data_IF_710547452366
#
_entry.id   IF_710547452366
#
_cell.length_a   1.000
_cell.length_b   1.000
_cell.length_c   1.000
_cell.angle_alpha   90.00
_cell.angle_beta   90.00
_cell.angle_gamma   90.00
#
_symmetry.space_group_name_H-M   'P 1'
#
loop_
_entity.id
_entity.type
_entity.pdbx_description
1 polymer ?
#
# COMPACT_ATOMS: atom_id res chain seq x y z
N UNK A 1 -17.17 -20.62 -9.73
CA UNK A 1 -17.03 -20.51 -8.35
C UNK A 1 -15.79 -19.55 -8.22
N UNK A 2 -15.97 -18.46 -7.48
CA UNK A 2 -14.88 -17.29 -6.83
C UNK A 2 -14.25 -17.82 -6.30
N UNK A 3 -13.01 -17.67 -6.07
CA UNK A 3 -11.83 -18.92 -5.58
C UNK A 3 -12.41 -18.17 -4.16
N UNK A 4 -12.66 -18.72 -2.88
CA UNK A 4 -12.44 -18.58 -1.85
C UNK A 4 -11.19 -18.28 -1.07
N UNK A 5 -11.10 -16.69 -1.10
CA UNK A 5 -9.49 -16.55 -0.28
C UNK A 5 -9.90 -16.70 0.81
N UNK A 6 -9.40 -18.22 1.15
CA UNK A 6 -9.05 -18.84 2.55
C UNK A 6 -8.58 -18.14 3.37
N UNK A 7 -8.84 -18.02 4.64
CA UNK A 7 -8.79 -17.15 6.02
C UNK A 7 -6.90 -17.64 6.18
N UNK A 8 -5.81 -16.89 5.96
CA UNK A 8 -5.09 -17.08 6.12
C UNK A 8 -5.00 -17.32 7.96
N UNK A 9 -4.80 -18.26 8.64
CA UNK A 9 -4.74 -17.80 10.19
C UNK A 9 -4.17 -16.34 10.75
N UNK A 10 -4.59 -16.18 11.99
CA UNK A 10 -4.07 -14.50 12.31
C UNK A 10 -3.02 -14.65 12.26
N UNK A 11 -2.31 -15.24 12.91
CA UNK A 11 -0.96 -15.32 12.92
C UNK A 11 0.21 -15.71 11.62
N UNK A 12 -0.50 -14.78 10.68
CA UNK A 12 0.29 -15.67 9.22
C UNK A 12 -0.18 -14.25 8.58
N UNK A 13 -0.82 -13.20 9.35
CA UNK A 13 -1.30 -11.45 8.84
C UNK A 13 -0.05 -11.18 9.52
N UNK A 14 0.76 -9.91 8.40
CA UNK A 14 1.78 -9.05 8.93
C UNK A 14 2.49 -9.46 9.46
N UNK A 15 3.38 -11.01 8.37
CA UNK A 15 4.49 -11.43 9.06
C UNK A 15 5.77 -10.07 8.44
N UNK A 16 6.29 -9.72 9.14
CA UNK A 16 7.65 -9.02 8.85
C UNK A 16 9.18 -10.16 9.51
N UNK A 17 8.89 -10.88 9.58
CA UNK A 17 10.56 -11.65 9.99
C UNK A 17 11.15 -11.62 8.64
N UNK A 18 12.69 -11.68 8.93
CA UNK A 18 13.43 -11.44 7.87
C UNK A 18 13.64 -12.91 7.20
N UNK A 19 13.32 -12.99 6.15
CA UNK A 19 13.49 -14.32 5.44
C UNK A 19 14.20 -13.46 3.52
N UNK A 20 15.28 -13.20 3.55
CA UNK A 20 16.08 -12.70 2.54
C UNK A 20 15.46 -13.48 1.12
N UNK A 21 14.88 -14.90 0.83
CA UNK A 21 14.46 -15.73 0.12
C UNK A 21 13.11 -15.33 -0.69
N UNK A 22 12.50 -14.50 0.02
CA UNK A 22 11.00 -14.14 0.03
C UNK A 22 11.02 -12.28 -0.70
N UNK A 23 10.93 -12.43 -2.08
CA UNK A 23 11.06 -11.54 -2.96
C UNK A 23 10.01 -10.17 -2.02
N UNK A 24 8.75 -10.58 -1.46
CA UNK A 24 7.63 -9.49 -1.05
C UNK A 24 8.24 -8.98 0.43
N UNK A 25 8.71 -10.44 1.29
CA UNK A 25 9.29 -9.44 2.53
C UNK A 25 10.92 -8.80 2.14
N UNK A 26 11.90 -8.69 1.48
CA UNK A 26 13.07 -8.13 0.96
C UNK A 26 12.50 -6.67 0.13
N UNK A 27 11.27 -6.77 -0.77
CA UNK A 27 10.78 -5.15 -1.39
C UNK A 27 10.21 -4.64 0.28
N UNK A 28 9.36 -4.97 1.16
CA UNK A 28 8.82 -3.97 2.42
C UNK A 28 9.40 -3.88 2.95
N UNK A 29 10.95 -4.63 2.91
CA UNK A 29 12.00 -4.27 4.44
C UNK A 29 12.75 -2.88 3.66
N UNK A 30 13.11 -3.42 2.14
CA UNK A 30 13.60 -2.25 1.34
C UNK A 30 12.50 -0.96 1.56
N UNK A 31 11.32 -1.16 1.14
CA UNK A 31 10.61 -0.29 1.54
C UNK A 31 10.62 0.63 2.65
N UNK A 32 10.58 0.17 4.21
CA UNK A 32 10.54 0.53 5.49
C UNK A 32 12.04 1.01 5.43
N UNK A 33 13.00 0.43 5.08
CA UNK A 33 14.44 0.81 4.97
C UNK A 33 14.91 2.30 4.52
N UNK A 34 13.99 2.58 3.40
CA UNK A 34 14.20 3.83 2.49
C UNK A 34 13.06 5.01 3.78
N UNK A 35 11.70 4.54 4.30
CA UNK A 35 11.33 5.30 4.65
C UNK A 35 12.12 5.75 5.96
N UNK A 36 12.48 5.31 6.49
CA UNK A 36 12.85 5.45 7.74
C UNK A 36 14.26 6.27 7.87
N UNK A 37 15.29 5.83 6.85
CA UNK A 37 16.20 6.84 6.22
C UNK A 37 16.55 7.73 6.36
N UNK A 38 14.90 8.24 5.09
CA UNK A 38 14.62 9.15 4.48
C UNK A 38 13.87 10.21 5.05
N UNK A 39 12.49 9.89 5.59
CA UNK A 39 11.61 10.83 6.14
C UNK A 39 12.10 11.67 7.38
N UNK A 40 12.86 12.64 7.49
CA UNK A 40 12.80 13.95 7.67
C UNK A 40 11.69 14.54 7.66
N UNK A 41 11.97 15.53 8.92
CA UNK A 41 11.08 16.78 9.18
C UNK A 41 10.97 17.66 7.95
N UNK A 42 12.26 18.13 7.91
CA UNK A 42 12.87 18.97 6.54
C UNK A 42 11.92 18.72 4.99
N UNK A 43 11.63 16.70 4.39
CA UNK A 43 10.92 16.35 3.99
C UNK A 43 9.29 16.00 3.56
N UNK A 44 9.38 16.03 4.89
CA UNK A 44 7.85 15.97 5.70
C UNK A 44 6.94 17.36 5.10
N UNK A 45 7.66 18.42 5.44
CA UNK A 45 7.55 20.37 5.31
C UNK A 45 7.12 20.38 3.86
N UNK A 46 8.63 20.14 2.64
CA UNK A 46 8.73 20.05 1.64
C UNK A 46 6.87 19.22 1.03
N UNK A 47 6.71 18.35 1.48
CA UNK A 47 5.58 17.54 0.98
C UNK A 47 4.53 18.28 1.01
N UNK A 48 4.55 18.45 2.07
CA UNK A 48 3.02 19.16 2.79
C UNK A 48 2.86 20.86 1.74
N UNK A 49 3.95 21.23 1.96
CA UNK A 49 3.65 22.83 1.29
C UNK A 49 3.57 22.30 -0.63
N UNK A 50 4.22 20.82 -0.96
CA UNK A 50 3.83 20.42 -2.20
C UNK A 50 2.17 20.30 -2.75
N UNK A 51 1.77 18.80 -1.71
CA UNK A 51 0.59 18.53 -2.27
C UNK A 51 -0.89 18.81 -1.44
N UNK A 52 -0.82 20.23 -0.35
CA UNK A 52 -1.68 20.78 -0.07
C UNK A 52 -2.18 21.56 -0.53
N UNK A 53 -1.88 21.82 -1.46
CA UNK A 53 -2.27 22.71 -2.23
C UNK A 53 -3.09 22.31 -3.50
N UNK A 54 -3.60 20.92 -3.88
CA UNK A 54 -4.56 20.24 -3.90
C UNK A 54 -5.10 20.66 -5.80
N UNK A 55 -3.59 21.03 -6.54
CA UNK A 55 -3.69 21.52 -8.33
C UNK A 55 -3.21 20.22 -8.97
N UNK A 56 -2.77 18.90 -8.43
CA UNK A 56 -2.09 17.69 -9.06
C UNK A 56 -2.74 17.55 -9.49
N UNK A 57 -4.26 17.14 -9.49
CA UNK A 57 -4.96 16.59 -10.13
C UNK A 57 -6.75 16.44 -9.90
N UNK A 58 -7.37 16.68 -11.18
CA UNK A 58 -8.82 17.12 -10.73
C UNK A 58 -9.66 15.84 -11.76
N UNK A 59 -10.53 15.04 -10.80
CA UNK A 59 -11.64 13.98 -11.02
C UNK A 59 -12.49 14.27 -10.00
N UNK A 60 -13.15 12.96 -10.85
CA UNK A 60 -14.67 12.01 -9.98
C UNK A 60 -13.38 11.44 -8.81
N UNK A 61 -14.32 10.88 -7.55
CA UNK A 61 -13.55 9.87 -6.66
C UNK A 61 -13.45 8.44 -7.45
N UNK A 62 -14.43 7.88 -8.40
CA UNK A 62 -14.01 7.01 -9.24
C UNK A 62 -13.05 7.19 -9.82
N UNK A 63 -12.63 7.95 -10.91
CA UNK A 63 -11.60 7.87 -11.52
C UNK A 63 -10.31 7.90 -10.29
N UNK A 64 -10.42 8.51 -9.47
CA UNK A 64 -9.51 8.33 -8.71
C UNK A 64 -8.88 6.83 -8.07
N UNK A 65 -10.18 6.17 -7.83
CA UNK A 65 -10.13 4.59 -7.37
C UNK A 65 -9.61 4.00 -8.52
N UNK A 66 -10.43 4.16 -10.10
CA UNK A 66 -9.48 3.55 -11.24
C UNK A 66 -8.03 3.97 -11.47
N UNK A 67 -7.03 4.81 -11.27
CA UNK A 67 -6.06 5.12 -10.86
C UNK A 67 -5.14 3.91 -9.93
N UNK A 68 -5.88 3.54 -8.89
CA UNK A 68 -5.30 2.23 -8.21
C UNK A 68 -5.10 1.05 -8.83
N UNK A 69 -5.85 0.64 -9.72
CA UNK A 69 -5.56 -0.23 -10.68
C UNK A 69 -3.40 -0.40 -10.83
N UNK A 70 -3.69 0.82 -11.17
CA UNK A 70 -2.00 0.33 -11.83
C UNK A 70 -0.77 0.72 -10.30
N UNK A 71 -1.54 0.55 -9.21
CA UNK A 71 -0.90 0.16 -7.96
C UNK A 71 -0.67 -1.02 -6.88
N UNK A 72 -0.01 -1.25 -7.04
CA UNK A 72 0.52 -2.50 -5.53
C UNK A 72 1.43 -1.76 -4.71
N UNK A 73 0.57 -2.02 -3.55
CA UNK A 73 1.71 -1.61 -2.19
C UNK A 73 2.71 -2.15 -1.89
N UNK A 74 3.71 -1.41 -1.91
CA UNK A 74 5.10 -1.91 -1.55
C UNK A 74 5.65 -1.88 0.28
N UNK A 75 4.83 -1.66 0.78
CA UNK A 75 4.65 -1.59 2.01
C UNK A 75 3.67 -2.40 3.44
N UNK A 76 2.87 -3.49 1.96
CA UNK A 76 1.96 -4.27 2.45
C UNK A 76 2.73 -5.81 2.00
N UNK A 77 2.85 -6.91 3.08
CA UNK A 77 3.61 -8.29 3.18
C UNK A 77 2.16 -9.11 2.73
N UNK A 78 1.20 -8.81 3.05
CA UNK A 78 0.09 -9.74 2.58
C UNK A 78 -0.88 -9.89 1.42
N UNK A 79 -0.63 -8.67 0.27
CA UNK A 79 -1.33 -8.88 -0.44
C UNK A 79 -0.31 -7.81 -1.59
N UNK A 80 -0.39 -8.94 -3.28
CA UNK A 80 -0.02 -8.06 -4.13
C UNK A 80 -0.55 -7.61 -5.42
N UNK A 81 -1.91 -7.66 -5.02
CA UNK A 81 -3.09 -7.25 -5.79
C UNK A 81 -3.48 -5.81 -6.10
N UNK A 82 -4.06 -5.18 -7.01
CA UNK A 82 -3.92 -3.56 -7.08
C UNK A 82 -4.59 -3.16 -6.10
N UNK A 83 -4.03 -1.91 -5.61
CA UNK A 83 -4.73 -1.50 -4.62
C UNK A 83 -6.52 -0.70 -4.50
N UNK A 84 -6.84 -0.74 -5.63
CA UNK A 84 -8.46 -0.91 -5.78
C UNK A 84 -9.25 -1.93 -5.12
N UNK A 85 -8.36 -3.32 -5.50
CA UNK A 85 -9.45 -4.05 -4.66
C UNK A 85 -9.27 -4.12 -3.11
N UNK A 86 -8.59 -4.14 -2.65
CA UNK A 86 -8.08 -3.70 -0.99
C UNK A 86 -9.20 -2.46 -0.56
N UNK A 87 -9.61 -1.23 -1.60
CA UNK A 87 -10.18 -0.31 -1.57
C UNK A 87 -12.00 -1.01 -0.78
N UNK A 88 -12.29 -2.12 -2.68
CA UNK A 88 -13.28 -2.27 -2.42
C UNK A 88 -13.88 -3.30 -1.69
N UNK A 89 -13.05 -4.34 -1.19
CA UNK A 89 -12.86 -5.42 -0.31
C UNK A 89 -13.08 -4.82 1.50
N UNK A 90 -12.51 -3.25 1.86
CA UNK A 90 -12.93 -2.57 3.32
C UNK A 90 -14.15 -2.26 2.77
N UNK A 91 -14.63 -1.67 1.73
CA UNK A 91 -16.09 -0.92 1.95
C UNK A 91 -17.16 -2.15 2.17
N UNK A 92 -17.00 -3.57 1.25
CA UNK A 92 -17.92 -4.06 1.84
C UNK A 92 -18.26 -5.19 2.71
N UNK A 93 -17.05 -4.64 3.68
CA UNK A 93 -17.24 -5.53 5.23
C UNK A 93 -17.58 -4.51 6.29
N UNK A 94 -17.52 -3.73 6.19
CA UNK A 94 -18.11 -2.46 6.78
C UNK A 94 -19.72 -2.39 6.78
#
# INVERSE_FOLDING_TARGET
PEPTFHDKPLEAFRDYSVDDADPIKERVRRTYYAMHTNVTVDLVNQKREKWLKFNHFKSTVKDALIKLNDLVDESDPDTNLPNIVHGFQTAERI
#
